data_IF_306749106970
#
_entry.id   IF_306749106970
#
_cell.length_a   1.000
_cell.length_b   1.000
_cell.length_c   1.000
_cell.angle_alpha   90.00
_cell.angle_beta   90.00
_cell.angle_gamma   90.00
#
_symmetry.space_group_name_H-M   'P 1'
#
loop_
_entity.id
_entity.type
_entity.pdbx_description
1 polymer ?
#
# COMPACT_ATOMS: atom_id res chain seq x y z
N UNK A 1 2.04 5.35 -2.13
CA UNK A 1 0.78 4.10 -2.36
C UNK A 1 0.52 3.79 -0.92
N UNK A 2 -0.61 3.38 -1.29
CA UNK A 2 -1.53 2.78 0.54
C UNK A 2 -2.03 1.80 0.44
N UNK A 3 -2.16 1.30 1.84
CA UNK A 3 -2.04 -0.39 1.61
C UNK A 3 -3.71 -0.85 1.63
N UNK A 4 -4.65 0.46 2.56
CA UNK A 4 -6.04 -0.14 2.27
C UNK A 4 -7.16 1.27 1.95
N UNK A 5 -8.00 0.83 2.03
CA UNK A 5 -9.18 1.82 1.43
C UNK A 5 -9.85 3.23 2.38
N UNK A 6 -9.89 2.72 3.74
CA UNK A 6 -9.90 3.95 4.91
C UNK A 6 -8.29 4.61 4.45
N UNK A 7 -7.14 4.43 4.76
CA UNK A 7 -5.66 4.88 4.70
C UNK A 7 -5.86 5.99 3.39
N UNK A 8 -6.00 5.40 2.24
CA UNK A 8 -6.03 5.79 0.81
C UNK A 8 -7.08 7.08 0.78
N UNK A 9 -8.55 6.89 1.46
CA UNK A 9 -9.53 7.88 1.72
C UNK A 9 -8.73 9.57 2.65
N UNK A 10 -7.80 9.37 3.14
CA UNK A 10 -7.48 10.35 4.55
C UNK A 10 -6.44 10.74 3.64
N UNK A 11 -5.53 9.81 2.98
CA UNK A 11 -4.18 10.51 2.19
C UNK A 11 -4.54 11.12 1.14
N UNK A 12 -5.56 10.46 0.12
CA UNK A 12 -6.52 11.44 -0.97
C UNK A 12 -6.70 12.61 -0.71
N UNK A 13 -7.84 12.85 0.75
CA UNK A 13 -8.15 14.24 1.16
C UNK A 13 -6.68 15.44 1.47
N UNK A 14 -5.84 14.96 1.95
CA UNK A 14 -4.46 15.31 2.22
C UNK A 14 -4.18 15.91 0.59
N UNK A 15 -3.38 15.06 0.40
CA UNK A 15 -3.25 15.14 -1.07
C UNK A 15 -4.14 16.41 -1.97
N UNK A 16 -5.22 16.55 -2.03
CA UNK A 16 -6.04 17.43 -2.83
C UNK A 16 -5.91 17.15 -3.83
N UNK A 17 -5.82 18.36 -4.78
CA UNK A 17 -5.62 18.49 -6.36
C UNK A 17 -4.15 18.04 -6.93
N UNK A 18 -3.27 17.85 -5.80
CA UNK A 18 -1.90 17.36 -6.08
C UNK A 18 -1.64 16.27 -6.82
N UNK A 19 -2.50 15.36 -6.49
CA UNK A 19 -2.73 13.99 -6.54
C UNK A 19 -3.16 12.83 -6.02
N UNK A 20 -3.26 11.58 -6.57
CA UNK A 20 -4.08 10.76 -5.75
C UNK A 20 -3.10 9.48 -5.15
N UNK A 21 -3.27 9.13 -4.22
CA UNK A 21 -2.45 7.69 -4.00
C UNK A 21 -2.43 6.43 -4.58
N UNK A 22 -1.93 5.66 -5.14
CA UNK A 22 -2.41 4.17 -5.15
C UNK A 22 -2.79 3.11 -4.47
N UNK A 23 -3.43 2.32 -4.41
CA UNK A 23 -4.33 1.54 -3.18
C UNK A 23 -3.63 0.28 -3.38
N UNK A 24 -3.19 -0.45 -2.90
CA UNK A 24 -2.05 -1.40 -2.59
C UNK A 24 -3.08 -2.86 -2.72
N UNK A 25 -4.59 -2.81 -1.86
CA UNK A 25 -5.66 -3.42 -1.41
C UNK A 25 -7.29 -2.75 -2.21
N UNK A 26 -7.07 -3.79 -3.33
CA UNK A 26 -8.35 -2.96 -4.04
C UNK A 26 -9.70 -3.28 -3.19
N UNK A 27 -10.99 -2.03 -3.57
CA UNK A 27 -12.39 -2.62 -2.73
C UNK A 27 -12.87 -4.27 -2.92
N UNK A 28 -12.99 -4.39 -1.54
CA UNK A 28 -13.72 -5.95 -1.90
C UNK A 28 -12.59 -6.78 -1.51
N UNK A 29 -11.43 -6.89 -1.62
CA UNK A 29 -10.81 -8.07 -1.23
C UNK A 29 -10.13 -7.83 0.38
N UNK A 30 -10.08 -9.37 0.66
CA UNK A 30 -9.87 -9.29 2.31
C UNK A 30 -8.36 -9.32 2.83
N UNK A 31 -7.85 -8.06 3.30
CA UNK A 31 -6.47 -8.81 4.09
C UNK A 31 -6.36 -9.59 4.35
N UNK A 32 -6.60 -10.69 4.99
CA UNK A 32 -6.50 -11.93 5.45
C UNK A 32 -5.65 -12.67 4.47
N UNK A 33 -6.74 -12.46 3.12
CA UNK A 33 -6.43 -13.79 2.51
C UNK A 33 -6.36 -12.96 0.97
N UNK A 34 -5.69 -11.84 0.74
CA UNK A 34 -4.84 -11.35 -0.24
C UNK A 34 -3.28 -11.76 -0.94
N UNK A 35 -3.57 -11.79 -1.98
CA UNK A 35 -1.88 -12.62 -2.27
C UNK A 35 -0.88 -11.16 -3.50
N UNK A 36 0.12 -10.87 -2.92
CA UNK A 36 0.76 -10.01 -4.00
C UNK A 36 1.06 -10.42 -5.06
N UNK A 37 0.64 -9.48 -5.82
CA UNK A 37 0.80 -10.33 -7.23
C UNK A 37 1.75 -9.55 -8.37
N UNK A 38 2.69 -9.63 -9.02
CA UNK A 38 3.97 -9.42 -9.38
C UNK A 38 4.09 -7.82 -9.89
N UNK A 39 3.02 -7.48 -10.42
CA UNK A 39 2.40 -5.93 -10.69
C UNK A 39 2.63 -5.38 -9.16
N UNK A 40 2.02 -5.69 -8.41
CA UNK A 40 2.17 -4.96 -7.37
C UNK A 40 3.03 -4.58 -6.29
N UNK A 41 4.01 -5.59 -6.82
CA UNK A 41 5.30 -5.45 -6.25
C UNK A 41 5.97 -4.73 -6.79
N UNK A 42 5.95 -4.31 -8.47
CA UNK A 42 6.51 -3.58 -9.12
C UNK A 42 6.05 -2.22 -8.64
N UNK A 43 4.81 -2.15 -8.21
CA UNK A 43 4.25 -0.52 -8.22
C UNK A 43 4.61 -0.39 -6.49
N UNK A 44 4.98 -1.21 -5.32
CA UNK A 44 5.44 -1.12 -4.40
C UNK A 44 7.44 -0.55 -4.87
N UNK A 45 7.63 -1.50 -5.23
CA UNK A 45 9.39 -1.10 -5.70
C UNK A 45 9.23 0.15 -5.72
N UNK A 46 8.63 0.70 -7.05
CA UNK A 46 8.50 1.82 -8.09
C UNK A 46 7.82 3.25 -6.67
N UNK A 47 7.24 3.01 -5.95
CA UNK A 47 6.45 4.33 -4.69
C UNK A 47 7.13 5.10 -4.28
N UNK A 48 7.24 6.18 -4.68
CA UNK A 48 7.79 7.14 -3.82
C UNK A 48 8.01 7.49 -1.91
N UNK A 49 6.49 7.20 -2.08
CA UNK A 49 5.82 7.31 -0.44
C UNK A 49 5.24 6.11 -0.20
N UNK A 50 5.03 5.22 0.60
CA UNK A 50 4.35 4.27 0.88
C UNK A 50 3.75 4.56 2.66
N UNK A 51 2.39 4.41 3.10
CA UNK A 51 1.66 4.99 3.90
C UNK A 51 0.99 3.22 4.30
N UNK A 52 1.36 2.97 5.23
CA UNK A 52 1.06 1.67 5.65
C UNK A 52 0.71 1.75 7.14
N UNK A 53 -0.44 1.44 7.80
CA UNK A 53 -0.86 0.79 8.97
C UNK A 53 0.04 0.35 9.72
N UNK A 54 0.21 -0.86 9.42
CA UNK A 54 1.63 -1.78 10.15
C UNK A 54 0.90 -3.26 10.09
N UNK A 55 1.95 -3.98 10.66
CA UNK A 55 1.69 -5.28 10.83
C UNK A 55 0.26 -6.01 11.39
N UNK A 56 -0.26 -5.12 12.06
CA UNK A 56 -1.10 -5.27 13.33
C UNK A 56 -2.95 -5.96 11.78
N UNK A 57 -2.72 -5.24 10.93
CA UNK A 57 -3.99 -4.78 9.79
C UNK A 57 -3.16 -5.67 8.47
N UNK A 58 -2.24 -5.71 7.92
CA UNK A 58 -2.10 -6.38 6.70
C UNK A 58 -0.39 -6.97 6.87
N UNK A 59 -0.34 -7.83 7.58
CA UNK A 59 1.09 -8.37 8.23
C UNK A 59 1.81 -8.95 6.76
N UNK A 60 1.16 -9.45 5.70
CA UNK A 60 2.11 -10.28 4.63
C UNK A 60 2.69 -9.09 4.16
N UNK A 61 2.65 -7.96 4.34
CA UNK A 61 3.30 -6.72 3.82
C UNK A 61 4.77 -6.07 3.89
N UNK A 62 5.00 -6.78 5.21
CA UNK A 62 6.24 -6.23 5.82
C UNK A 62 7.47 -7.10 5.41
N UNK A 63 7.23 -8.23 4.94
CA UNK A 63 8.16 -9.11 4.12
C UNK A 63 8.59 -8.31 2.80
N UNK A 64 7.47 -8.02 1.98
CA UNK A 64 7.55 -7.56 0.55
C UNK A 64 8.57 -5.99 0.61
N UNK A 65 8.29 -5.19 1.92
CA UNK A 65 8.51 -3.77 2.01
C UNK A 65 9.94 -3.92 2.43
N UNK A 66 10.38 -4.98 3.00
CA UNK A 66 11.88 -5.16 3.48
C UNK A 66 12.58 -5.33 2.45
N UNK A 67 12.07 -6.36 1.44
CA UNK A 67 12.93 -6.88 0.27
C UNK A 67 13.34 -6.18 -1.07
N UNK A 68 11.87 -4.74 -0.98
CA UNK A 68 11.49 -4.37 -2.42
C UNK A 68 12.02 -2.77 -2.00
N UNK A 69 11.61 -2.36 -0.94
CA UNK A 69 12.15 -0.84 -0.23
C UNK A 69 12.43 -1.12 1.24
N UNK A 70 14.48 -1.04 1.08
CA UNK A 70 14.88 -1.43 2.59
C UNK A 70 15.21 0.23 2.27
N UNK A 71 14.92 0.09 4.03
CA UNK A 71 15.35 1.34 4.43
C UNK A 71 15.40 2.94 3.60
N UNK A 72 14.45 3.02 2.75
CA UNK A 72 13.96 4.21 2.10
C UNK A 72 13.43 5.58 3.00
#
# INVERSE_FOLDING_TARGET
MTDIAPIHSLVAQVMGDLGSPDLLLPPGADPHDFALRPSDADKLANSDLIIWVGPELTPWLEDPLNALCPDR
#
